data_IF_584503955095
#
_entry.id   IF_584503955095
#
_cell.length_a   1.000
_cell.length_b   1.000
_cell.length_c   1.000
_cell.angle_alpha   90.00
_cell.angle_beta   90.00
_cell.angle_gamma   90.00
#
_symmetry.space_group_name_H-M   'P 1'
#
loop_
_entity.id
_entity.type
_entity.pdbx_description
1 polymer ?
#
# COMPACT_ATOMS: atom_id res chain seq x y z
N UNK A 1 144.82 48.73 114.50
CA UNK A 1 144.50 49.99 113.61
C UNK A 1 143.56 50.91 114.29
N UNK A 2 143.15 51.14 115.84
CA UNK A 2 144.47 51.79 116.16
C UNK A 2 143.74 53.32 115.08
N UNK A 3 143.35 54.39 116.13
CA UNK A 3 143.51 55.52 116.76
C UNK A 3 143.75 56.75 115.39
N UNK A 4 142.84 57.78 115.69
CA UNK A 4 143.37 58.76 116.40
C UNK A 4 141.99 59.90 116.69
N UNK A 5 142.18 60.02 118.03
CA UNK A 5 142.64 60.90 118.97
C UNK A 5 141.26 62.23 119.40
N UNK A 6 140.76 62.11 120.49
CA UNK A 6 141.04 62.94 121.90
C UNK A 6 142.00 64.18 121.56
N UNK A 7 141.31 65.22 121.66
CA UNK A 7 141.77 66.20 123.38
C UNK A 7 141.01 67.31 122.83
N UNK A 8 140.24 67.87 123.91
CA UNK A 8 139.84 69.25 124.21
C UNK A 8 138.59 69.79 123.62
N UNK A 9 137.84 70.80 123.48
CA UNK A 9 137.86 71.52 125.00
C UNK A 9 136.21 71.49 125.95
N UNK A 10 136.44 71.33 126.96
CA UNK A 10 135.54 71.68 128.39
C UNK A 10 134.43 72.89 127.66
N UNK A 11 135.36 73.61 127.13
CA UNK A 11 134.41 75.06 126.46
C UNK A 11 133.44 74.89 125.61
N UNK A 12 133.42 73.66 124.54
CA UNK A 12 132.67 73.06 123.38
C UNK A 12 131.41 72.10 124.51
N UNK A 13 131.69 71.43 125.10
CA UNK A 13 130.72 70.92 126.21
C UNK A 13 129.80 71.98 127.42
N UNK A 14 130.77 73.10 127.48
CA UNK A 14 129.85 74.44 127.70
C UNK A 14 129.48 75.40 127.22
N UNK A 15 129.85 75.50 125.57
CA UNK A 15 129.19 76.10 124.56
C UNK A 15 127.57 75.21 124.27
N UNK A 16 127.89 73.93 124.19
CA UNK A 16 126.67 72.87 123.84
C UNK A 16 125.66 73.12 125.16
N UNK A 17 125.95 73.10 126.28
CA UNK A 17 125.36 73.40 127.55
C UNK A 17 124.77 74.33 127.60
N UNK A 18 125.50 75.72 127.21
CA UNK A 18 124.93 77.32 126.98
C UNK A 18 123.84 76.96 125.77
N UNK A 19 123.96 76.23 124.80
CA UNK A 19 122.96 76.17 123.49
C UNK A 19 122.05 75.17 123.98
N UNK A 20 122.11 74.18 125.01
CA UNK A 20 121.31 73.70 125.42
C UNK A 20 120.21 74.69 126.77
N UNK A 21 120.92 75.39 127.46
CA UNK A 21 120.11 76.00 128.11
C UNK A 21 119.75 77.17 127.05
N UNK A 22 120.18 77.71 126.10
CA UNK A 22 119.35 78.84 125.37
C UNK A 22 118.13 78.18 124.33
N UNK A 23 118.30 76.87 124.07
CA UNK A 23 117.20 75.84 123.77
C UNK A 23 116.06 75.69 124.42
N UNK A 24 116.37 75.46 125.95
CA UNK A 24 115.03 74.96 126.77
C UNK A 24 114.88 76.28 127.33
N UNK A 25 115.32 77.80 127.54
CA UNK A 25 114.70 78.77 127.43
C UNK A 25 113.83 79.39 126.60
N UNK A 26 113.96 78.63 124.99
CA UNK A 26 113.43 79.44 124.00
C UNK A 26 111.89 78.50 124.11
N UNK A 27 112.06 77.34 124.81
CA UNK A 27 110.22 76.57 124.80
C UNK A 27 109.95 76.76 126.18
N UNK A 28 110.54 77.57 127.03
CA UNK A 28 109.54 78.17 128.44
C UNK A 28 108.87 79.34 128.29
N UNK A 29 108.64 80.29 127.44
CA UNK A 29 108.09 80.79 126.91
C UNK A 29 107.20 81.17 125.82
N UNK A 30 106.41 80.08 125.54
CA UNK A 30 104.94 81.07 124.82
C UNK A 30 103.96 79.45 124.17
N UNK A 31 102.89 79.32 125.36
CA UNK A 31 101.41 79.01 124.64
C UNK A 31 101.53 77.87 123.79
N UNK A 32 100.92 76.65 124.41
CA UNK A 32 99.88 76.08 123.92
C UNK A 32 99.57 76.15 121.91
N UNK A 33 99.59 74.63 121.46
CA UNK A 33 98.99 74.41 120.45
C UNK A 33 98.75 72.79 120.55
N UNK A 34 97.59 72.50 120.56
CA UNK A 34 97.09 70.59 120.27
C UNK A 34 98.23 70.22 119.19
N UNK A 35 99.47 70.79 118.41
CA UNK A 35 99.85 70.05 117.54
C UNK A 35 101.12 69.88 118.42
N UNK A 36 101.52 69.52 119.29
CA UNK A 36 102.83 69.13 119.54
C UNK A 36 102.71 67.79 120.59
N UNK A 37 101.72 67.89 120.92
CA UNK A 37 101.29 66.44 121.84
C UNK A 37 100.75 65.79 120.47
N UNK A 38 100.15 65.96 120.09
CA UNK A 38 100.10 65.38 118.39
C UNK A 38 101.29 65.14 117.41
N UNK A 39 102.01 65.93 117.39
CA UNK A 39 103.21 65.53 116.70
C UNK A 39 104.24 64.84 117.64
N UNK A 40 104.06 64.86 118.89
CA UNK A 40 104.82 63.39 119.47
C UNK A 40 103.80 62.29 119.56
N UNK A 41 102.74 62.42 119.45
CA UNK A 41 102.04 61.28 119.59
C UNK A 41 102.29 60.59 118.13
N UNK A 42 102.02 61.28 116.70
CA UNK A 42 102.15 61.48 115.81
C UNK A 42 103.63 60.71 115.13
N UNK A 43 105.46 61.04 116.13
CA UNK A 43 106.23 61.16 116.12
C UNK A 43 106.77 59.54 116.43
N UNK A 44 105.86 59.21 117.71
CA UNK A 44 106.21 58.12 118.32
C UNK A 44 105.15 56.78 117.59
N UNK A 45 104.10 57.19 116.90
CA UNK A 45 103.45 56.78 115.93
C UNK A 45 103.99 56.11 114.67
N UNK A 46 105.22 57.44 114.33
CA UNK A 46 105.62 57.08 113.05
C UNK A 46 106.67 56.22 113.15
N UNK A 47 107.63 56.56 114.31
CA UNK A 47 108.47 55.68 114.91
C UNK A 47 108.45 54.13 115.02
N UNK A 48 106.76 53.91 115.70
CA UNK A 48 106.48 52.19 115.99
C UNK A 48 106.10 51.94 114.54
N UNK A 49 105.30 52.58 113.64
CA UNK A 49 105.16 52.25 112.36
C UNK A 49 106.58 51.97 111.30
N UNK A 50 107.87 52.79 111.47
CA UNK A 50 109.03 52.70 110.77
C UNK A 50 109.92 51.84 111.70
N UNK A 51 109.85 51.35 112.79
CA UNK A 51 110.21 50.15 113.62
C UNK A 51 109.71 48.62 113.18
N UNK A 52 107.87 49.10 112.62
CA UNK A 52 107.47 47.68 112.20
C UNK A 52 107.85 47.57 110.76
N UNK A 53 108.31 48.21 109.92
CA UNK A 53 109.13 48.14 108.52
C UNK A 53 110.22 47.67 108.22
N UNK A 54 109.89 46.27 108.36
CA UNK A 54 111.00 45.30 108.17
C UNK A 54 111.03 45.44 106.56
N UNK A 55 112.53 44.60 106.04
CA UNK A 55 112.33 44.48 104.35
C UNK A 55 111.21 43.31 104.18
N UNK A 56 110.61 42.62 105.25
CA UNK A 56 109.57 41.14 105.15
C UNK A 56 108.44 42.11 104.92
N UNK A 57 107.92 43.17 105.70
CA UNK A 57 106.76 43.75 105.43
C UNK A 57 106.73 44.59 104.48
N UNK A 58 107.81 44.81 103.50
CA UNK A 58 107.83 45.60 102.53
C UNK A 58 107.55 44.67 101.47
N UNK A 59 108.13 43.82 101.44
CA UNK A 59 107.93 42.23 100.61
C UNK A 59 106.39 41.80 100.71
N UNK A 60 106.09 41.60 102.11
CA UNK A 60 104.80 41.42 101.80
C UNK A 60 103.78 42.14 101.44
N UNK A 61 103.76 43.93 101.68
CA UNK A 61 102.94 44.80 101.17
C UNK A 61 103.13 44.63 99.62
N UNK A 62 104.27 44.41 99.13
CA UNK A 62 104.37 43.76 97.45
C UNK A 62 103.76 42.96 97.12
N UNK A 63 103.77 41.86 97.86
CA UNK A 63 103.65 40.45 97.42
C UNK A 63 101.67 40.70 97.39
N UNK A 64 101.11 41.18 98.75
CA UNK A 64 100.33 41.30 98.95
C UNK A 64 99.22 42.79 98.25
N UNK A 65 100.17 43.44 97.39
CA UNK A 65 99.86 44.45 96.32
C UNK A 65 99.47 43.43 94.70
N UNK A 66 100.79 42.57 94.86
CA UNK A 66 100.77 41.73 93.92
C UNK A 66 99.55 40.80 93.19
N UNK A 67 99.51 40.42 94.65
CA UNK A 67 98.16 39.27 94.62
C UNK A 67 97.11 39.97 94.85
N UNK A 68 96.85 41.76 95.26
CA UNK A 68 95.41 42.14 94.60
C UNK A 68 95.22 42.45 93.72
N UNK A 69 96.68 42.96 93.11
CA UNK A 69 96.39 43.30 91.71
C UNK A 69 96.49 41.79 90.59
N UNK A 70 96.59 40.65 90.87
CA UNK A 70 96.64 39.32 90.29
C UNK A 70 94.74 38.64 90.52
N UNK A 71 94.26 39.62 91.79
CA UNK A 71 92.71 39.15 91.76
C UNK A 71 91.99 40.39 90.95
N UNK A 72 92.52 41.49 91.36
CA UNK A 72 91.59 42.25 90.47
C UNK A 72 91.31 42.13 88.91
N UNK A 73 92.69 41.47 88.58
CA UNK A 73 92.84 41.08 87.07
C UNK A 73 92.20 40.08 86.47
N UNK A 74 91.91 39.02 87.66
CA UNK A 74 91.24 37.83 87.53
C UNK A 74 89.63 37.84 87.36
N UNK A 75 89.33 38.76 88.41
CA UNK A 75 88.50 39.37 88.60
C UNK A 75 87.25 40.12 87.45
N UNK A 76 88.32 41.19 86.86
CA UNK A 76 88.07 41.35 85.74
C UNK A 76 87.89 40.70 84.30
N UNK A 77 89.05 39.84 84.36
CA UNK A 77 88.99 38.55 83.67
C UNK A 77 87.48 37.97 83.48
N UNK A 78 87.09 37.83 84.57
CA UNK A 78 85.69 36.68 84.89
C UNK A 78 84.76 37.67 84.75
N UNK A 79 85.02 39.18 84.99
CA UNK A 79 83.50 40.21 84.86
C UNK A 79 83.90 39.74 83.09
N UNK A 80 84.49 40.11 82.86
CA UNK A 80 85.29 40.20 80.90
C UNK A 80 83.90 38.85 80.54
N UNK A 81 85.18 37.66 81.02
CA UNK A 81 84.44 36.43 80.72
C UNK A 81 82.70 36.34 80.89
N UNK A 82 82.20 36.69 82.09
CA UNK A 82 80.73 36.89 81.94
C UNK A 82 80.09 37.56 81.08
N UNK A 83 80.53 38.50 80.34
CA UNK A 83 79.86 39.64 79.86
C UNK A 83 80.05 39.12 78.46
N UNK A 84 81.06 38.36 78.02
CA UNK A 84 81.41 37.48 76.80
C UNK A 84 80.31 36.45 76.81
N UNK A 85 79.85 35.64 77.81
CA UNK A 85 78.95 34.36 78.01
C UNK A 85 77.57 35.74 77.89
N UNK A 86 77.45 36.10 78.56
CA UNK A 86 76.32 36.74 78.42
C UNK A 86 75.65 37.49 76.61
N UNK A 87 76.67 37.89 76.30
CA UNK A 87 77.14 38.59 74.78
C UNK A 87 76.66 37.52 73.96
N UNK A 88 77.28 36.40 74.12
CA UNK A 88 76.94 35.06 73.48
C UNK A 88 75.71 34.37 73.54
N UNK A 89 75.16 34.24 74.26
CA UNK A 89 73.91 33.52 74.81
C UNK A 89 73.01 34.94 73.78
N UNK A 90 73.01 36.13 74.41
CA UNK A 90 71.83 36.96 73.45
C UNK A 90 72.50 36.86 71.99
N UNK A 91 73.62 36.36 71.20
CA UNK A 91 73.58 36.27 70.31
C UNK A 91 72.85 35.10 69.76
N UNK A 92 72.76 33.75 70.64
CA UNK A 92 72.12 32.54 70.25
C UNK A 92 70.89 33.20 70.11
N UNK A 93 70.35 33.81 71.41
CA UNK A 93 68.80 33.82 71.58
C UNK A 93 68.54 34.61 70.31
N UNK A 94 69.24 35.89 69.74
CA UNK A 94 68.95 36.19 68.31
C UNK A 94 68.79 35.46 67.30
N UNK A 95 69.86 34.76 67.27
CA UNK A 95 69.81 33.37 65.92
C UNK A 95 68.11 32.49 66.12
N UNK A 96 68.03 32.11 67.76
CA UNK A 96 66.63 31.59 67.60
C UNK A 96 65.74 32.18 67.64
N UNK A 97 65.36 33.61 67.63
CA UNK A 97 64.41 34.24 67.69
C UNK A 97 64.17 34.70 66.05
N UNK A 98 65.19 35.17 65.27
CA UNK A 98 65.36 35.38 63.83
C UNK A 98 64.81 33.97 63.02
N UNK A 99 65.43 32.89 63.43
CA UNK A 99 64.80 31.11 63.17
C UNK A 99 63.16 31.45 63.48
N UNK A 100 63.01 31.15 64.32
CA UNK A 100 61.23 31.45 64.95
C UNK A 100 60.43 32.08 64.39
N UNK A 101 60.93 33.54 63.95
CA UNK A 101 60.45 34.42 63.06
C UNK A 101 60.49 34.20 61.45
N UNK A 102 61.45 33.34 60.99
CA UNK A 102 61.26 32.69 59.71
C UNK A 102 60.21 32.05 59.17
N UNK A 103 60.45 30.63 60.59
CA UNK A 103 59.30 29.62 60.62
C UNK A 103 57.78 29.99 60.98
N UNK A 104 57.78 31.28 61.61
CA UNK A 104 56.18 32.22 62.18
C UNK A 104 55.99 32.77 60.71
N UNK A 105 56.75 33.18 59.52
CA UNK A 105 56.47 33.95 58.77
C UNK A 105 56.10 32.68 57.27
N UNK A 106 56.66 31.26 57.53
CA UNK A 106 56.45 30.53 56.88
C UNK A 106 55.07 29.60 56.96
N UNK A 107 54.64 29.57 58.11
CA UNK A 107 53.61 29.43 58.64
C UNK A 107 52.33 30.46 58.11
N UNK A 108 52.67 31.89 58.06
CA UNK A 108 51.84 32.67 57.99
C UNK A 108 51.20 32.58 56.02
N UNK A 109 52.49 32.54 55.51
CA UNK A 109 52.31 32.13 53.86
C UNK A 109 51.31 31.06 53.93
N UNK A 110 51.63 29.90 54.67
CA UNK A 110 51.30 28.43 54.18
C UNK A 110 49.74 28.36 55.06
N UNK A 111 49.33 29.46 55.51
CA UNK A 111 48.16 29.61 56.46
C UNK A 111 47.47 30.49 55.14
N UNK A 112 48.12 31.79 54.72
CA UNK A 112 47.34 32.69 53.62
C UNK A 112 46.91 31.86 52.24
N UNK A 113 47.95 31.05 51.48
CA UNK A 113 47.77 30.47 50.55
C UNK A 113 46.56 29.37 50.72
N UNK A 114 46.75 28.47 52.15
CA UNK A 114 45.99 27.85 52.06
C UNK A 114 44.10 28.49 52.23
N UNK A 115 43.82 29.16 53.30
CA UNK A 115 42.82 30.12 53.02
C UNK A 115 42.12 30.24 51.57
N UNK A 116 43.18 31.18 50.74
CA UNK A 116 43.06 31.31 49.53
C UNK A 116 42.50 30.16 48.42
N UNK A 117 43.38 29.24 48.65
CA UNK A 117 42.82 28.22 48.02
C UNK A 117 41.56 27.59 48.54
N UNK A 118 41.25 27.76 49.65
CA UNK A 118 39.74 27.24 50.38
C UNK A 118 39.11 28.05 49.75
N UNK A 119 39.08 29.20 49.72
CA UNK A 119 38.15 30.13 49.07
C UNK A 119 38.14 30.14 47.57
N UNK A 120 39.02 30.23 46.83
CA UNK A 120 38.62 28.95 45.29
C UNK A 120 37.89 28.04 44.80
N UNK A 121 38.24 27.09 46.16
CA UNK A 121 37.64 25.74 45.86
C UNK A 121 36.26 25.81 46.68
N UNK A 122 35.53 26.69 47.48
CA UNK A 122 34.49 26.81 47.71
C UNK A 122 33.57 27.78 46.68
N UNK A 123 34.43 28.44 45.58
CA UNK A 123 33.63 29.58 44.58
C UNK A 123 33.46 28.05 43.32
N UNK A 124 34.78 27.29 43.40
CA UNK A 124 34.44 26.61 42.40
C UNK A 124 33.69 25.30 42.33
N UNK A 125 32.77 25.15 43.61
CA UNK A 125 31.73 24.31 44.30
C UNK A 125 30.60 24.72 43.99
N UNK A 126 30.42 26.24 44.25
CA UNK A 126 29.45 27.26 44.13
C UNK A 126 29.14 27.00 42.26
N UNK A 127 29.61 27.32 41.97
CA UNK A 127 29.66 27.01 40.11
C UNK A 127 29.59 25.81 39.79
N UNK A 128 29.67 24.97 40.24
CA UNK A 128 29.31 23.84 39.74
C UNK A 128 28.06 23.60 40.29
N UNK A 129 27.82 23.72 41.37
CA UNK A 129 26.25 23.52 41.87
C UNK A 129 25.42 24.40 41.21
N UNK A 130 25.66 25.66 40.45
CA UNK A 130 24.74 26.26 39.54
C UNK A 130 24.85 26.19 38.66
N UNK A 131 25.67 25.13 38.00
CA UNK A 131 26.04 24.64 36.81
C UNK A 131 24.90 23.68 36.57
N UNK A 132 25.17 22.89 37.86
CA UNK A 132 24.35 21.46 37.95
C UNK A 132 22.78 21.86 37.98
N UNK A 133 22.83 22.64 38.47
CA UNK A 133 21.02 23.20 38.80
C UNK A 133 21.16 24.00 37.18
N UNK A 134 21.12 24.60 36.72
CA UNK A 134 20.89 25.12 35.32
C UNK A 134 20.68 23.85 34.66
N UNK A 135 21.83 22.99 34.30
CA UNK A 135 21.50 22.57 33.31
C UNK A 135 20.78 20.71 33.87
N UNK A 136 20.16 20.71 35.01
CA UNK A 136 18.93 20.07 35.26
C UNK A 136 17.38 20.42 34.94
N UNK A 137 17.55 21.73 35.24
CA UNK A 137 16.22 22.32 35.09
C UNK A 137 16.25 22.55 33.12
N UNK A 138 16.86 23.07 32.72
CA UNK A 138 16.83 22.69 31.37
C UNK A 138 16.85 21.34 30.56
N UNK A 139 17.19 20.72 31.38
CA UNK A 139 16.80 19.12 30.74
C UNK A 139 15.55 18.61 31.08
N UNK A 140 14.98 19.25 32.25
CA UNK A 140 13.75 18.92 32.70
C UNK A 140 12.62 19.77 32.06
N UNK A 141 13.00 21.37 31.13
CA UNK A 141 11.93 21.80 30.32
C UNK A 141 12.11 20.96 29.11
N UNK A 142 13.43 20.59 28.72
CA UNK A 142 13.08 19.81 27.20
C UNK A 142 12.37 18.75 27.49
N UNK A 143 12.54 18.05 28.40
CA UNK A 143 11.60 16.28 28.83
C UNK A 143 9.92 17.07 28.66
N UNK A 144 9.82 18.07 29.44
CA UNK A 144 8.71 18.47 29.26
C UNK A 144 7.43 18.81 27.90
N UNK A 145 8.58 19.48 27.05
CA UNK A 145 8.25 20.04 26.26
C UNK A 145 8.06 19.32 25.32
N UNK A 146 9.28 17.86 25.16
CA UNK A 146 9.08 17.01 24.30
C UNK A 146 8.01 15.72 24.27
N UNK A 147 7.88 15.94 25.86
CA UNK A 147 6.70 14.93 26.06
C UNK A 147 5.22 15.36 25.60
N UNK A 148 5.17 16.57 25.74
CA UNK A 148 3.82 17.63 25.33
C UNK A 148 3.86 17.69 23.90
N UNK A 149 4.75 17.37 22.83
CA UNK A 149 4.83 17.22 21.45
C UNK A 149 4.27 16.04 21.39
N UNK A 150 4.89 15.06 21.89
CA UNK A 150 4.62 13.63 21.84
C UNK A 150 3.42 13.25 22.17
N UNK A 151 2.77 13.57 22.88
CA UNK A 151 1.44 13.69 23.28
C UNK A 151 0.66 14.32 22.27
N UNK A 152 0.97 15.34 21.96
CA UNK A 152 -0.51 16.23 20.54
C UNK A 152 0.16 15.43 19.39
N UNK A 153 1.52 14.90 18.70
CA UNK A 153 1.34 14.46 18.20
C UNK A 153 0.54 12.44 17.84
N UNK A 154 0.37 12.24 19.06
CA UNK A 154 -0.17 11.29 19.32
C UNK A 154 -1.83 11.15 19.07
N UNK A 155 -2.02 12.17 19.66
CA UNK A 155 -3.24 12.67 19.64
C UNK A 155 -4.21 12.91 18.34
N UNK A 156 -3.36 13.40 17.29
CA UNK A 156 -3.23 14.02 16.31
C UNK A 156 -3.48 12.64 15.47
N UNK A 157 -2.37 11.91 15.37
CA UNK A 157 -2.14 10.67 14.81
C UNK A 157 -3.38 9.90 15.20
N UNK A 158 -3.98 9.31 16.32
CA UNK A 158 -5.02 8.76 16.80
C UNK A 158 -6.35 9.13 16.25
N UNK A 159 -6.32 10.62 15.98
CA UNK A 159 -7.77 11.15 15.57
C UNK A 159 -7.63 11.10 13.82
N UNK A 160 -6.55 11.33 13.42
CA UNK A 160 -6.16 10.94 11.84
C UNK A 160 -6.70 9.44 11.31
N UNK A 161 -6.44 8.33 12.53
CA UNK A 161 -6.48 7.03 12.07
C UNK A 161 -8.32 7.16 12.23
N UNK A 162 -8.76 6.94 13.39
CA UNK A 162 -10.02 7.45 13.43
C UNK A 162 -10.90 7.80 12.42
N UNK A 163 -10.46 8.93 11.77
CA UNK A 163 -11.20 9.46 10.61
C UNK A 163 -10.59 8.51 9.61
N UNK A 164 -9.67 8.21 9.12
CA UNK A 164 -9.51 7.42 8.22
C UNK A 164 -10.11 6.00 8.03
N UNK A 165 -10.50 5.42 9.39
CA UNK A 165 -11.22 4.32 9.33
C UNK A 165 -12.66 4.58 9.76
N UNK A 166 -13.25 5.74 10.00
CA UNK A 166 -14.75 6.04 9.95
C UNK A 166 -14.72 6.38 8.03
N UNK A 167 -14.24 6.73 7.70
CA UNK A 167 -14.19 7.31 6.01
C UNK A 167 -14.08 5.66 5.12
N UNK A 168 -13.11 4.95 5.54
CA UNK A 168 -13.00 3.48 5.35
C UNK A 168 -14.10 3.01 5.37
N UNK A 169 -14.93 2.72 6.29
CA UNK A 169 -16.28 2.06 6.71
C UNK A 169 -17.19 2.41 5.91
N UNK A 170 -17.12 4.05 5.76
CA UNK A 170 -18.52 4.71 4.92
C UNK A 170 -18.44 4.06 3.03
N UNK A 171 -17.01 3.80 2.61
CA UNK A 171 -16.72 4.43 1.69
C UNK A 171 -16.82 2.50 1.37
N UNK A 172 -16.92 1.42 2.26
CA UNK A 172 -17.39 0.24 1.93
C UNK A 172 -18.55 -0.20 2.45
N UNK A 173 -19.38 0.78 2.98
CA UNK A 173 -21.21 0.43 3.36
C UNK A 173 -21.93 1.14 1.98
N UNK A 174 -21.01 2.34 1.57
CA UNK A 174 -21.71 3.10 0.02
C UNK A 174 -21.15 1.91 -0.83
N UNK A 175 -20.41 1.13 -1.28
CA UNK A 175 -20.06 0.01 -2.07
C UNK A 175 -20.82 -1.25 -1.85
N UNK A 176 -21.32 -1.62 -0.77
CA UNK A 176 -22.13 -2.47 -0.70
C UNK A 176 -23.67 -2.34 -0.77
N UNK A 177 -23.56 -1.09 -0.39
CA UNK A 177 -24.80 -0.25 -0.44
C UNK A 177 -25.35 -0.44 -2.76
N UNK A 178 -24.55 -0.17 -2.96
CA UNK A 178 -24.51 0.11 -4.51
C UNK A 178 -24.45 -1.16 -5.44
N UNK A 179 -23.59 -2.13 -4.50
CA UNK A 179 -23.36 -3.36 -5.61
C UNK A 179 -25.05 -3.92 -5.26
N UNK A 180 -25.80 -3.91 -3.73
CA UNK A 180 -27.06 -4.50 -3.47
C UNK A 180 -27.76 -4.16 -4.58
N UNK A 181 -28.04 -2.65 -4.64
CA UNK A 181 -28.75 -2.07 -5.45
C UNK A 181 -28.24 -2.32 -6.96
N UNK A 182 -27.50 -2.58 -7.51
CA UNK A 182 -27.31 -3.01 -9.19
C UNK A 182 -27.77 -3.94 -9.30
N UNK A 183 -26.91 -4.90 -8.26
CA UNK A 183 -27.52 -6.69 -8.24
C UNK A 183 -29.08 -7.09 -8.56
N UNK A 184 -30.13 -6.07 -7.24
CA UNK A 184 -31.12 -6.30 -7.24
C UNK A 184 -32.37 -5.48 -8.55
N UNK A 185 -31.59 -4.41 -8.50
CA UNK A 185 -31.67 -3.64 -10.18
C UNK A 185 -31.88 -4.52 -11.73
N UNK A 186 -30.28 -5.14 -11.44
CA UNK A 186 -30.28 -6.17 -12.54
C UNK A 186 -31.15 -7.48 -12.61
N UNK A 187 -31.79 -7.75 -11.60
CA UNK A 187 -32.37 -8.62 -11.33
C UNK A 187 -34.14 -8.75 -11.92
N UNK A 188 -34.28 -7.22 -11.17
CA UNK A 188 -36.09 -7.14 -11.28
C UNK A 188 -35.48 -7.26 -13.10
N UNK A 189 -35.14 -6.36 -13.52
CA UNK A 189 -34.94 -5.97 -14.99
C UNK A 189 -34.87 -7.16 -15.67
N UNK A 190 -34.00 -8.14 -15.72
CA UNK A 190 -34.02 -9.50 -16.31
C UNK A 190 -35.01 -10.62 -16.21
N UNK A 191 -35.78 -10.06 -14.71
CA UNK A 191 -37.06 -10.61 -14.53
C UNK A 191 -38.15 -10.11 -15.25
N UNK A 192 -38.72 -9.00 -15.46
CA UNK A 192 -39.29 -8.29 -16.58
C UNK A 192 -39.07 -8.27 -17.48
N UNK A 193 -37.71 -8.32 -17.71
CA UNK A 193 -37.65 -8.94 -19.81
C UNK A 193 -38.03 -10.09 -20.38
N UNK A 194 -37.65 -11.51 -18.97
CA UNK A 194 -37.85 -12.25 -19.23
C UNK A 194 -39.55 -12.16 -19.02
N UNK A 195 -40.65 -11.91 -18.56
CA UNK A 195 -41.66 -12.09 -18.27
C UNK A 195 -42.33 -11.37 -19.71
N UNK A 196 -42.06 -10.12 -19.42
CA UNK A 196 -42.64 -9.57 -21.11
C UNK A 196 -42.47 -10.62 -22.35
N UNK A 197 -41.25 -11.26 -22.42
CA UNK A 197 -40.84 -12.27 -23.72
C UNK A 197 -41.57 -13.65 -23.36
N UNK A 198 -41.80 -13.99 -22.11
CA UNK A 198 -42.71 -15.10 -22.01
C UNK A 198 -44.01 -14.91 -22.47
N UNK A 199 -44.68 -13.68 -21.93
CA UNK A 199 -45.91 -13.17 -22.15
C UNK A 199 -46.27 -12.79 -24.13
N UNK A 200 -45.09 -12.51 -24.70
CA UNK A 200 -45.27 -12.21 -26.26
C UNK A 200 -45.36 -13.72 -26.61
N UNK A 201 -44.48 -14.66 -26.23
CA UNK A 201 -44.61 -15.94 -26.80
C UNK A 201 -45.75 -16.60 -26.20
N UNK A 202 -46.26 -16.29 -25.36
CA UNK A 202 -47.89 -16.87 -25.29
C UNK A 202 -48.62 -16.04 -26.06
N UNK A 203 -48.90 -14.68 -26.09
CA UNK A 203 -49.69 -14.70 -27.31
C UNK A 203 -49.58 -15.18 -28.70
N UNK A 204 -48.34 -14.81 -29.01
CA UNK A 204 -47.82 -15.73 -30.90
C UNK A 204 -48.61 -17.16 -30.47
N UNK A 205 -48.01 -18.00 -29.80
CA UNK A 205 -48.65 -19.58 -29.71
C UNK A 205 -50.01 -19.56 -29.64
N UNK A 206 -50.95 -18.89 -29.25
CA UNK A 206 -52.08 -18.64 -28.57
C UNK A 206 -52.78 -18.09 -30.03
N UNK A 207 -52.24 -17.17 -30.77
CA UNK A 207 -52.94 -16.44 -32.11
C UNK A 207 -52.31 -17.53 -32.97
N UNK A 208 -51.57 -18.20 -33.22
CA UNK A 208 -51.28 -19.13 -34.50
C UNK A 208 -51.86 -20.37 -33.98
N UNK A 209 -52.22 -21.10 -32.95
CA UNK A 209 -53.31 -22.16 -32.43
C UNK A 209 -54.15 -21.80 -32.86
N UNK A 210 -54.80 -20.34 -32.63
CA UNK A 210 -56.09 -20.20 -33.21
C UNK A 210 -56.50 -20.06 -34.68
N UNK A 211 -55.50 -19.73 -35.47
CA UNK A 211 -54.88 -19.32 -36.89
C UNK A 211 -55.56 -20.68 -37.44
N UNK A 212 -54.17 -21.70 -36.75
CA UNK A 212 -54.40 -23.17 -37.55
C UNK A 212 -55.09 -24.01 -37.52
N UNK A 213 -56.40 -23.73 -35.98
CA UNK A 213 -57.45 -24.56 -35.56
C UNK A 213 -58.73 -24.02 -36.82
N UNK A 214 -58.65 -22.62 -37.18
CA UNK A 214 -59.77 -22.31 -38.21
C UNK A 214 -59.02 -22.41 -39.74
N UNK A 215 -57.94 -22.74 -39.71
CA UNK A 215 -57.69 -23.22 -41.44
C UNK A 215 -57.82 -25.10 -40.86
N UNK A 216 -57.90 -26.15 -40.04
CA UNK A 216 -57.99 -27.31 -39.90
C UNK A 216 -59.16 -27.60 -39.70
N UNK A 217 -60.40 -26.61 -39.47
CA UNK A 217 -62.06 -26.28 -38.90
C UNK A 217 -62.28 -26.28 -40.68
N UNK A 218 -61.77 -25.03 -41.11
CA UNK A 218 -62.30 -25.01 -42.70
C UNK A 218 -61.23 -25.99 -43.53
N UNK A 219 -60.61 -26.69 -43.53
CA UNK A 219 -60.35 -27.97 -44.26
C UNK A 219 -61.17 -29.12 -43.93
N UNK A 220 -61.35 -29.66 -42.26
CA UNK A 220 -62.06 -30.31 -42.32
C UNK A 220 -63.72 -30.34 -43.05
N UNK A 221 -64.17 -29.53 -42.88
CA UNK A 221 -65.56 -28.73 -43.55
C UNK A 221 -65.31 -28.89 -45.25
N UNK A 222 -64.42 -28.26 -45.84
CA UNK A 222 -64.59 -28.91 -47.20
C UNK A 222 -64.20 -30.54 -47.37
N UNK A 223 -63.40 -31.59 -46.98
CA UNK A 223 -63.25 -32.31 -46.80
C UNK A 223 -64.38 -33.29 -46.59
N UNK A 224 -65.40 -32.86 -45.73
CA UNK A 224 -67.04 -33.41 -45.21
C UNK A 224 -67.82 -32.58 -46.35
N UNK A 225 -67.91 -31.32 -47.02
CA UNK A 225 -68.91 -31.11 -48.03
C UNK A 225 -68.69 -32.21 -48.97
N UNK A 226 -67.23 -32.08 -49.69
CA UNK A 226 -66.92 -33.28 -51.20
C UNK A 226 -67.06 -34.70 -50.81
N UNK A 227 -67.12 -35.15 -49.74
CA UNK A 227 -66.91 -36.60 -49.72
C UNK A 227 -68.19 -37.14 -50.40
N UNK A 228 -69.48 -36.75 -49.98
CA UNK A 228 -70.62 -36.89 -50.64
C UNK A 228 -70.00 -37.53 -52.24
N UNK A 229 -69.41 -36.36 -53.17
CA UNK A 229 -69.64 -35.89 -54.46
C UNK A 229 -68.50 -37.10 -54.97
N UNK A 230 -67.22 -37.30 -53.63
CA UNK A 230 -66.26 -37.99 -54.24
C UNK A 230 -66.98 -39.89 -54.35
N UNK A 231 -67.78 -39.81 -53.27
CA UNK A 231 -68.15 -41.35 -53.14
C UNK A 231 -69.28 -41.43 -54.31
N UNK A 232 -70.03 -40.21 -54.97
CA UNK A 232 -70.66 -39.78 -56.21
C UNK A 232 -70.13 -40.17 -57.50
N UNK A 233 -69.07 -39.42 -57.66
CA UNK A 233 -68.29 -40.19 -59.24
C UNK A 233 -67.43 -41.42 -58.66
N UNK A 234 -66.85 -41.69 -57.39
CA UNK A 234 -66.41 -42.67 -57.26
C UNK A 234 -67.25 -44.63 -57.83
N UNK A 235 -68.91 -44.00 -57.54
CA UNK A 235 -69.88 -44.88 -57.95
C UNK A 235 -70.16 -44.97 -59.52
N UNK A 236 -70.34 -43.58 -59.96
CA UNK A 236 -70.46 -43.42 -61.76
C UNK A 236 -69.22 -43.94 -62.35
N UNK A 237 -67.88 -43.61 -62.31
CA UNK A 237 -66.52 -44.57 -62.60
C UNK A 237 -67.04 -45.63 -62.67
N UNK A 238 -67.52 -46.60 -61.65
CA UNK A 238 -67.34 -48.09 -61.46
C UNK A 238 -68.59 -48.81 -61.86
N UNK A 239 -69.86 -47.63 -62.08
CA UNK A 239 -70.85 -48.34 -63.15
C UNK A 239 -71.16 -47.72 -64.36
N UNK A 240 -70.13 -46.83 -64.89
CA UNK A 240 -69.88 -46.20 -66.45
C UNK A 240 -69.79 -47.59 -67.05
N UNK A 241 -69.08 -47.94 -67.05
CA UNK A 241 -68.29 -49.48 -68.04
C UNK A 241 -69.22 -50.94 -68.05
N UNK A 242 -70.36 -50.77 -67.21
CA UNK A 242 -71.18 -51.37 -67.59
C UNK A 242 -72.52 -50.95 -67.99
N UNK A 243 -73.00 -49.84 -67.63
CA UNK A 243 -74.01 -48.87 -68.55
C UNK A 243 -73.40 -48.94 -69.62
N UNK A 244 -72.32 -48.39 -69.91
CA UNK A 244 -71.47 -48.05 -71.70
C UNK A 244 -71.62 -49.72 -72.31
N UNK A 245 -72.03 -50.55 -71.55
CA UNK A 245 -71.72 -52.07 -72.57
C UNK A 245 -73.18 -51.98 -72.77
N UNK A 246 -74.07 -52.11 -71.64
CA UNK A 246 -75.30 -52.11 -71.80
C UNK A 246 -75.94 -51.55 -73.14
N UNK A 247 -75.58 -50.07 -73.34
CA UNK A 247 -75.87 -49.24 -74.10
C UNK A 247 -75.46 -49.36 -75.56
N UNK A 248 -74.20 -50.10 -75.39
CA UNK A 248 -73.32 -50.41 -76.71
C UNK A 248 -74.49 -51.38 -77.05
N UNK A 249 -74.56 -52.51 -76.45
CA UNK A 249 -75.67 -54.04 -76.68
C UNK A 249 -76.61 -53.04 -77.48
N UNK A 250 -77.46 -52.84 -76.68
CA UNK A 250 -79.02 -52.08 -77.44
C UNK A 250 -79.00 -51.94 -78.12
N UNK A 251 -78.09 -50.57 -78.55
CA UNK A 251 -77.52 -49.91 -79.70
C UNK A 251 -76.68 -50.98 -81.28
N UNK A 252 -76.94 -51.96 -80.73
CA UNK A 252 -76.37 -53.01 -81.58
C UNK A 252 -77.63 -53.47 -82.09
N UNK A 253 -77.95 -54.10 -80.83
CA UNK A 253 -79.42 -55.47 -81.37
C UNK A 253 -80.63 -54.03 -81.98
N UNK A 254 -81.09 -52.67 -82.03
CA UNK A 254 -81.71 -52.06 -82.34
C UNK A 254 -81.65 -52.28 -83.75
N UNK A 255 -80.01 -51.63 -83.96
CA UNK A 255 -79.37 -51.40 -85.24
C UNK A 255 -79.65 -53.22 -86.33
N UNK A 256 -79.56 -53.74 -85.43
CA UNK A 256 -79.32 -55.39 -86.18
C UNK A 256 -81.09 -55.77 -86.51
N UNK A 257 -81.88 -55.13 -85.60
CA UNK A 257 -83.36 -55.44 -85.86
C UNK A 257 -83.62 -54.24 -86.72
N UNK A 258 -83.49 -53.13 -86.90
CA UNK A 258 -83.59 -52.18 -87.87
C UNK A 258 -83.07 -52.46 -89.39
N UNK A 259 -82.26 -52.90 -89.30
CA UNK A 259 -81.60 -53.65 -90.93
C UNK A 259 -82.27 -54.50 -91.29
N UNK A 260 -82.18 -55.63 -90.39
CA UNK A 260 -82.63 -56.49 -90.52
C UNK A 260 -84.22 -56.71 -91.17
N UNK A 261 -84.78 -55.83 -90.33
CA UNK A 261 -86.61 -55.53 -90.96
C UNK A 261 -86.50 -54.94 -92.20
N UNK A 262 -85.61 -53.72 -92.17
CA UNK A 262 -85.33 -52.83 -93.38
C UNK A 262 -84.73 -53.87 -94.82
N UNK A 263 -83.86 -54.71 -94.92
CA UNK A 263 -83.67 -55.82 -95.81
C UNK A 263 -84.66 -56.64 -95.82
N UNK A 264 -85.49 -56.82 -94.72
CA UNK A 264 -86.57 -58.25 -95.06
C UNK A 264 -87.40 -57.40 -95.67
N UNK A 265 -88.00 -56.48 -95.62
CA UNK A 265 -88.85 -55.26 -96.65
C UNK A 265 -88.48 -54.96 -98.19
N UNK A 266 -87.16 -54.57 -98.28
CA UNK A 266 -86.64 -54.60 -99.17
C UNK A 266 -86.78 -55.77 -100.35
N UNK A 267 -86.65 -57.01 -99.60
CA UNK A 267 -86.18 -58.45 -100.06
C UNK A 267 -87.89 -58.55 -101.04
N UNK A 268 -88.59 -58.36 -99.72
CA UNK A 268 -90.09 -58.91 -99.90
C UNK A 268 -90.82 -57.73 -100.86
N UNK A 269 -90.38 -56.93 -100.88
CA UNK A 269 -90.62 -55.61 -102.09
C UNK A 269 -90.10 -56.28 -103.19
N UNK A 270 -88.67 -56.59 -103.73
CA UNK A 270 -88.25 -57.12 -104.79
C UNK A 270 -88.92 -57.96 -105.38
N UNK A 271 -89.08 -59.50 -104.25
CA UNK A 271 -90.03 -60.38 -105.05
C UNK A 271 -90.85 -60.36 -105.53
N UNK A 272 -91.95 -59.37 -105.27
CA UNK A 272 -93.15 -58.92 -105.08
C UNK A 272 -92.84 -57.75 -106.58
N UNK A 273 -92.40 -57.03 -106.83
CA UNK A 273 -91.79 -56.73 -107.92
C UNK A 273 -91.23 -57.33 -108.82
N UNK A 274 -90.62 -58.68 -108.78
CA UNK A 274 -89.87 -59.87 -109.48
C UNK A 274 -91.34 -60.41 -110.15
N UNK A 275 -92.18 -60.76 -109.20
CA UNK A 275 -93.24 -61.99 -109.24
C UNK A 275 -94.32 -61.21 -109.95
N UNK A 276 -94.38 -59.75 -110.31
CA UNK A 276 -95.54 -59.00 -111.21
C UNK A 276 -94.78 -58.58 -111.89
N UNK A 277 -93.11 -58.52 -112.43
CA UNK A 277 -92.69 -58.55 -113.52
C UNK A 277 -93.01 -59.89 -114.46
N UNK A 278 -92.48 -60.87 -113.58
CA UNK A 278 -92.83 -62.45 -114.28
C UNK A 278 -94.11 -62.27 -115.02
N UNK A 279 -95.19 -62.04 -113.93
CA UNK A 279 -96.56 -62.07 -114.75
C UNK A 279 -96.72 -61.27 -115.63
N UNK A 280 -96.45 -59.94 -115.86
CA UNK A 280 -96.45 -59.28 -116.63
C UNK A 280 -95.89 -60.05 -118.43
N UNK A 281 -94.80 -60.21 -117.98
CA UNK A 281 -93.90 -61.32 -119.32
C UNK A 281 -94.69 -62.42 -119.68
N UNK A 282 -95.59 -62.69 -118.95
CA UNK A 282 -95.95 -64.12 -119.06
C UNK A 282 -97.52 -63.91 -119.64
N UNK A 283 -98.12 -62.84 -119.45
CA UNK A 283 -98.99 -62.28 -120.10
C UNK A 283 -99.28 -61.43 -121.60
N UNK A 284 -97.82 -60.93 -121.64
CA UNK A 284 -97.25 -60.28 -122.50
C UNK A 284 -97.27 -61.36 -123.81
N UNK A 285 -96.29 -62.52 -123.18
CA UNK A 285 -95.94 -63.64 -124.08
C UNK A 285 -97.84 -64.41 -124.41
N UNK A 286 -98.54 -64.41 -123.00
CA UNK A 286 -100.07 -65.44 -124.20
C UNK A 286 -100.43 -64.32 -125.37
N UNK A 287 -100.32 -62.89 -124.79
CA UNK A 287 -100.72 -62.02 -125.80
C UNK A 287 -100.34 -62.00 -127.38
N UNK A 288 -99.01 -62.78 -127.33
CA UNK A 288 -98.39 -62.76 -128.23
C UNK A 288 -98.48 -63.98 -129.08
N UNK A 289 -98.64 -65.08 -128.00
CA UNK A 289 -99.60 -65.91 -128.36
C UNK A 289 -100.77 -66.45 -129.36
N UNK A 290 -101.52 -65.62 -128.23
CA UNK A 290 -102.75 -65.77 -129.30
C UNK A 290 -102.90 -64.75 -130.08
N UNK A 291 -101.86 -63.54 -130.73
CA UNK A 291 -102.06 -63.01 -131.94
C UNK A 291 -101.47 -63.81 -132.88
N UNK A 292 -100.14 -64.94 -132.44
CA UNK A 292 -99.87 -65.57 -133.45
C UNK A 292 -100.55 -66.70 -133.96
N UNK A 293 -101.40 -67.04 -133.18
CA UNK A 293 -102.69 -68.12 -133.55
C UNK A 293 -103.78 -67.31 -134.04
N UNK A 294 -103.75 -66.10 -133.89
CA UNK A 294 -104.80 -65.26 -134.88
C UNK A 294 -104.08 -65.37 -136.12
N UNK A 295 -102.91 -65.09 -136.37
CA UNK A 295 -102.34 -64.22 -137.66
C UNK A 295 -101.93 -66.11 -138.57
N UNK A 296 -102.12 -66.97 -137.57
CA UNK A 296 -101.55 -68.31 -138.61
C UNK A 296 -103.18 -68.63 -138.64
N UNK A 297 -104.33 -68.38 -138.21
CA UNK A 297 -105.47 -68.85 -138.25
C UNK A 297 -105.88 -67.92 -139.68
N UNK A 298 -105.79 -66.62 -139.40
CA UNK A 298 -105.62 -65.66 -140.59
C UNK A 298 -104.72 -66.36 -142.22
N UNK A 299 -103.15 -66.79 -142.20
CA UNK A 299 -102.84 -66.99 -143.10
C UNK A 299 -103.04 -68.20 -143.23
N UNK A 300 -103.35 -69.42 -142.70
CA UNK A 300 -104.33 -70.63 -143.12
C UNK A 300 -105.78 -69.95 -144.02
N UNK A 301 -106.82 -69.25 -143.47
CA UNK A 301 -107.83 -69.15 -144.21
C UNK A 301 -107.78 -68.01 -145.41
N UNK A 302 -106.37 -67.16 -145.87
CA UNK A 302 -105.86 -66.92 -146.55
C UNK A 302 -105.27 -67.64 -148.04
N UNK A 303 -104.52 -68.52 -147.14
CA UNK A 303 -104.11 -69.63 -148.13
C UNK A 303 -105.00 -70.58 -148.55
N UNK A 304 -106.25 -70.98 -147.90
CA UNK A 304 -107.51 -71.96 -148.46
C UNK A 304 -107.91 -71.34 -149.43
N UNK A 305 -108.33 -69.61 -149.32
CA UNK A 305 -109.09 -68.62 -149.71
C UNK A 305 -108.22 -68.69 -151.53
N UNK A 306 -106.37 -68.43 -151.25
CA UNK A 306 -105.71 -68.59 -152.51
C UNK A 306 -105.91 -70.16 -152.93
N UNK A 307 -105.72 -70.92 -152.50
CA UNK A 307 -105.80 -72.56 -153.09
C UNK A 307 -107.47 -72.20 -154.01
N UNK A 308 -108.47 -72.08 -153.26
CA UNK A 308 -110.16 -71.67 -153.77
C UNK A 308 -109.86 -70.88 -155.00
N UNK A 309 -109.15 -70.02 -155.00
CA UNK A 309 -109.02 -68.83 -155.85
C UNK A 309 -108.26 -69.33 -157.18
N UNK A 310 -107.21 -70.25 -156.60
CA UNK A 310 -106.06 -70.79 -157.31
C UNK A 310 -107.35 -71.91 -158.31
N UNK A 311 -108.17 -72.69 -157.66
CA UNK A 311 -109.10 -73.77 -157.87
C UNK A 311 -109.71 -72.89 -158.78
N UNK A 312 -110.85 -71.93 -158.72
CA UNK A 312 -111.52 -70.99 -159.22
C UNK A 312 -110.82 -70.28 -160.68
N UNK A 313 -109.47 -70.23 -160.71
CA UNK A 313 -109.01 -69.62 -161.82
C UNK A 313 -108.32 -70.69 -162.51
N UNK A 314 -108.26 -72.16 -162.23
CA UNK A 314 -107.98 -73.14 -163.02
C UNK A 314 -109.22 -73.78 -163.61
N UNK A 315 -110.59 -73.60 -162.56
CA UNK A 315 -112.08 -73.76 -163.23
C UNK A 315 -112.40 -72.88 -164.64
N UNK A 316 -111.77 -71.26 -164.61
CA UNK A 316 -112.17 -70.53 -165.38
C UNK A 316 -110.83 -70.97 -166.67
N UNK A 317 -109.97 -70.81 -166.35
CA UNK A 317 -108.93 -71.40 -167.72
C UNK A 317 -109.68 -72.78 -168.31
N UNK A 318 -109.78 -73.63 -167.31
CA UNK A 318 -109.89 -75.01 -168.31
C UNK A 318 -111.64 -74.97 -168.93
N UNK A 319 -112.30 -73.81 -168.63
CA UNK A 319 -113.60 -73.23 -169.65
C UNK A 319 -113.57 -72.42 -170.61
N UNK A 320 -112.11 -71.92 -170.54
CA UNK A 320 -111.98 -71.06 -171.67
C UNK A 320 -111.48 -71.53 -172.91
N UNK A 321 -110.83 -72.99 -172.90
CA UNK A 321 -110.58 -73.92 -173.58
C UNK A 321 -111.12 -74.59 -174.27
N UNK A 322 -112.53 -74.91 -173.84
CA UNK A 322 -113.16 -76.45 -173.93
C UNK A 322 -114.40 -76.24 -174.45
N UNK A 323 -114.49 -75.34 -175.73
CA UNK A 323 -115.27 -76.01 -176.66
C UNK A 323 -115.26 -75.30 -178.20
N UNK A 324 -114.49 -75.72 -178.99
CA UNK A 324 -114.73 -75.36 -180.35
C UNK A 324 -116.75 -76.27 -181.21
N UNK A 325 -117.29 -75.54 -182.00
CA UNK A 325 -117.96 -76.06 -182.61
C UNK A 325 -119.54 -75.97 -182.61
N UNK A 326 -120.46 -75.71 -183.31
CA UNK A 326 -121.47 -75.29 -183.59
C UNK A 326 -123.01 -75.59 -183.60
N UNK A 327 -124.09 -75.18 -183.73
CA UNK A 327 -125.39 -75.17 -183.06
C UNK A 327 -125.98 -74.48 -181.83
#
# INVERSE_FOLDING_TARGET
MTTVGVKDSKQQLMQAFQQIIIQRKKLESKIATKQEEADKAKSQEILQAASAYTVDSIVKGLADLQLEFGSILNALSEKLAQENSKLDELNRAIEIETQRLQELQQIRVVADTLDILSQEHQEKLKTLEQDTISKREALEKEITIRRKEWQKEQAEYEEKLQEYNDLLVKERQQEQEESQYKLETTRKLNTDSYEAIKRQQKREIQENSQKKNKDWAQREKIFAERQPLFADYEQKVTTFPNELEEAVKKAREEAIKETSQKAKIEADLFEREWESNKQSYEQKIQSLEETIKKQSEQIEGISAQLQTALKQAQDLAMRAFGSSNPK
#
